data_IF_132616543637
#
_entry.id   IF_132616543637
#
_cell.length_a   1.000
_cell.length_b   1.000
_cell.length_c   1.000
_cell.angle_alpha   90.00
_cell.angle_beta   90.00
_cell.angle_gamma   90.00
#
_symmetry.space_group_name_H-M   'P 1'
#
loop_
_entity.id
_entity.type
_entity.pdbx_description
1 polymer ?
#
# COMPACT_ATOMS: atom_id res chain seq x y z
N UNK A 1 11.94 -13.09 -37.50
CA UNK A 1 11.46 -12.07 -36.29
C UNK A 1 12.87 -12.57 -35.41
N UNK A 2 14.46 -11.68 -35.26
CA UNK A 2 15.02 -12.23 -34.61
C UNK A 2 14.16 -11.61 -32.85
N UNK A 3 14.81 -12.68 -32.20
CA UNK A 3 14.76 -12.42 -30.83
C UNK A 3 15.28 -10.99 -29.63
N UNK A 4 16.31 -10.50 -30.15
CA UNK A 4 16.70 -8.92 -30.23
C UNK A 4 15.45 -8.17 -30.33
N UNK A 5 14.20 -8.04 -31.08
CA UNK A 5 13.02 -7.13 -31.07
C UNK A 5 12.11 -7.34 -29.68
N UNK A 6 12.45 -8.42 -28.82
CA UNK A 6 11.45 -8.21 -27.74
C UNK A 6 12.55 -7.28 -26.73
N UNK A 7 11.70 -5.95 -26.80
CA UNK A 7 12.01 -5.22 -25.29
C UNK A 7 11.37 -5.42 -24.39
N UNK A 8 11.81 -5.80 -23.19
CA UNK A 8 11.14 -5.78 -22.03
C UNK A 8 11.17 -4.64 -21.75
N UNK A 9 9.78 -4.02 -22.49
CA UNK A 9 9.30 -2.64 -21.86
C UNK A 9 8.57 -2.51 -20.03
N UNK A 10 9.25 -2.51 -19.38
CA UNK A 10 8.74 -1.78 -18.29
C UNK A 10 7.81 -0.98 -18.65
N UNK A 11 6.24 -1.19 -17.91
CA UNK A 11 5.41 -0.49 -18.11
C UNK A 11 5.89 1.06 -17.19
N UNK A 12 5.52 2.39 -17.85
CA UNK A 12 5.96 3.40 -17.14
C UNK A 12 4.94 3.68 -16.29
N UNK A 13 5.43 3.57 -14.77
CA UNK A 13 4.42 4.17 -13.66
C UNK A 13 4.46 5.44 -13.53
N UNK A 14 2.78 5.97 -13.32
CA UNK A 14 2.51 7.34 -13.99
C UNK A 14 3.26 7.76 -12.89
N UNK A 15 3.27 9.12 -12.17
CA UNK A 15 4.26 9.95 -11.62
C UNK A 15 3.11 10.38 -10.19
N UNK A 16 4.37 9.81 -9.09
CA UNK A 16 3.68 10.03 -8.04
C UNK A 16 2.90 11.25 -7.77
N UNK A 17 1.13 10.82 -7.42
CA UNK A 17 0.34 11.73 -7.25
C UNK A 17 0.62 12.61 -5.92
N UNK A 18 0.38 13.39 -5.67
CA UNK A 18 0.13 14.41 -4.17
C UNK A 18 -0.65 13.51 -3.23
N UNK A 19 -0.16 13.65 -2.20
CA UNK A 19 -0.51 12.47 -1.00
C UNK A 19 -0.72 13.64 0.38
N UNK A 20 -1.74 12.50 0.59
CA UNK A 20 -2.40 12.64 2.37
C UNK A 20 -1.31 12.31 3.33
N UNK A 21 0.09 12.95 3.20
CA UNK A 21 1.04 12.42 3.89
C UNK A 21 0.46 12.07 5.58
N UNK A 22 -0.45 13.26 6.23
CA UNK A 22 -0.81 13.61 7.28
C UNK A 22 -1.67 12.14 7.66
N UNK A 23 -2.47 11.69 6.85
CA UNK A 23 -3.67 10.41 7.41
C UNK A 23 -2.71 9.08 7.20
N UNK A 24 -1.83 8.94 6.06
CA UNK A 24 -1.76 7.86 5.76
C UNK A 24 0.22 7.92 5.40
N UNK A 25 0.68 8.16 6.41
CA UNK A 25 2.27 8.69 5.74
C UNK A 25 3.13 7.02 5.19
N UNK A 26 2.24 5.81 5.51
CA UNK A 26 2.99 4.96 4.93
C UNK A 26 2.24 3.82 4.53
N UNK A 27 2.30 3.41 3.35
CA UNK A 27 1.86 2.21 2.75
C UNK A 27 2.61 1.62 1.80
N UNK A 28 2.64 -0.20 1.58
CA UNK A 28 3.06 -0.82 0.67
C UNK A 28 2.29 -2.21 0.84
N UNK A 29 2.55 -2.77 -0.76
CA UNK A 29 2.26 -4.05 -0.86
C UNK A 29 3.74 -5.05 -0.77
N UNK A 30 3.62 -5.62 0.08
CA UNK A 30 4.82 -6.35 0.56
C UNK A 30 4.38 -7.74 1.65
N UNK A 31 5.24 -8.56 1.48
CA UNK A 31 5.17 -10.10 1.88
C UNK A 31 3.82 -10.61 1.90
N UNK A 32 3.01 -10.65 0.76
CA UNK A 32 1.59 -11.03 0.54
C UNK A 32 0.64 -10.16 1.85
N UNK A 33 0.86 -8.99 1.92
CA UNK A 33 0.06 -8.15 2.70
C UNK A 33 -0.04 -6.69 2.01
N UNK A 34 -1.15 -5.88 1.92
CA UNK A 34 -1.83 -4.61 1.93
C UNK A 34 -1.11 -4.06 3.55
N UNK A 35 -0.32 -3.30 3.98
CA UNK A 35 0.16 -2.88 4.84
C UNK A 35 1.00 -1.38 4.89
N UNK A 36 0.60 -0.84 6.22
CA UNK A 36 1.26 0.13 6.75
C UNK A 36 0.75 1.14 8.14
N UNK A 37 1.14 2.18 7.87
CA UNK A 37 0.85 2.90 8.94
C UNK A 37 -0.29 4.35 8.71
N UNK A 38 -0.71 4.70 9.78
CA UNK A 38 -2.40 5.78 9.90
C UNK A 38 -2.06 6.65 10.81
N UNK A 39 -2.31 7.55 10.74
CA UNK A 39 -2.57 8.49 11.84
C UNK A 39 -4.02 8.10 12.41
N UNK A 40 -3.31 8.46 13.98
CA UNK A 40 -4.78 8.37 14.79
C UNK A 40 -5.69 9.68 14.81
N UNK A 41 -5.03 10.95 14.25
CA UNK A 41 -5.12 12.16 14.15
C UNK A 41 -5.95 13.18 14.82
N UNK A 42 -5.55 12.28 16.33
CA UNK A 42 -5.51 13.34 17.56
C UNK A 42 -4.58 13.42 17.91
N UNK A 43 -3.67 12.74 18.05
CA UNK A 43 -2.08 13.14 18.10
C UNK A 43 -1.15 12.09 17.31
N UNK A 44 -0.20 13.29 17.25
CA UNK A 44 0.98 12.80 16.04
C UNK A 44 1.73 11.94 16.77
N UNK A 45 1.92 11.59 18.05
CA UNK A 45 2.80 10.33 18.67
C UNK A 45 2.17 8.81 18.39
N UNK A 46 0.81 9.23 18.10
CA UNK A 46 0.35 7.83 18.39
C UNK A 46 -0.57 7.24 16.40
N UNK A 47 0.31 6.53 16.22
CA UNK A 47 -0.34 5.96 15.04
C UNK A 47 -0.68 4.41 15.07
N UNK A 48 -1.10 3.99 14.23
CA UNK A 48 -2.34 2.63 13.64
C UNK A 48 -1.39 1.76 12.54
N UNK A 49 -0.92 0.73 12.92
CA UNK A 49 -0.24 -0.04 12.10
C UNK A 49 -1.54 -0.93 11.55
N UNK A 50 -1.70 -1.19 10.35
CA UNK A 50 -3.10 -1.79 9.91
C UNK A 50 -2.32 -2.44 8.42
N UNK A 51 -3.16 -3.63 8.72
CA UNK A 51 -2.73 -4.68 7.49
C UNK A 51 -4.13 -5.76 6.71
N UNK A 52 -3.55 -5.94 5.76
CA UNK A 52 -4.74 -7.18 5.36
C UNK A 52 -4.07 -8.23 4.70
N UNK A 53 -3.98 -8.96 4.67
CA UNK A 53 -3.42 -10.63 3.96
C UNK A 53 -4.33 -10.62 2.34
N UNK A 54 -3.01 -11.10 1.52
CA UNK A 54 -4.03 -10.92 0.15
C UNK A 54 -4.40 -12.29 -0.01
N UNK A 55 -5.80 -12.88 -0.66
CA UNK A 55 -6.10 -13.93 -0.92
C UNK A 55 -7.29 -14.10 0.62
N UNK A 56 -6.49 -14.16 1.73
CA UNK A 56 -7.83 -14.63 2.98
C UNK A 56 -8.72 -13.03 3.26
N UNK A 57 -8.07 -12.06 3.15
CA UNK A 57 -8.16 -10.92 3.83
C UNK A 57 -8.11 -10.41 4.99
N UNK A 58 -7.12 -11.53 5.85
CA UNK A 58 -7.23 -11.30 7.36
C UNK A 58 -6.55 -10.18 7.60
N UNK A 59 -7.58 -9.31 8.92
CA UNK A 59 -6.74 -8.03 8.68
C UNK A 59 -6.07 -7.68 9.94
N UNK A 60 -5.80 -6.50 10.43
CA UNK A 60 -5.09 -6.43 11.47
C UNK A 60 -4.86 -4.76 11.80
N UNK A 61 -5.17 -4.43 13.37
CA UNK A 61 -5.03 -2.81 13.26
C UNK A 61 -4.98 -2.84 14.74
N UNK A 62 -3.61 -2.22 15.13
CA UNK A 62 -3.11 -1.84 16.09
C UNK A 62 -2.38 -0.81 16.48
N UNK A 63 -2.60 -0.08 17.56
CA UNK A 63 -1.51 1.03 17.73
C UNK A 63 -0.06 0.70 17.74
N UNK A 64 0.53 1.56 17.44
CA UNK A 64 2.53 1.78 17.70
C UNK A 64 2.72 0.98 18.95
N UNK A 65 1.95 1.10 20.06
CA UNK A 65 2.03 0.12 21.24
C UNK A 65 1.54 -1.00 21.83
N UNK A 66 0.72 -1.81 20.45
CA UNK A 66 0.65 -2.78 20.10
C UNK A 66 -1.13 -2.85 21.19
N UNK A 67 -1.84 -1.88 21.05
CA UNK A 67 -3.25 -2.08 21.91
C UNK A 67 -4.07 -2.26 20.60
N UNK A 68 -5.26 -2.89 21.12
CA UNK A 68 -6.09 -3.75 19.43
C UNK A 68 -6.48 -1.96 18.78
N UNK A 69 -6.89 -1.96 17.79
CA UNK A 69 -8.12 -0.86 17.05
C UNK A 69 -9.56 -1.23 17.72
N UNK A 70 -10.29 -0.64 18.57
CA UNK A 70 -11.35 -0.79 18.78
C UNK A 70 -12.47 -0.96 17.55
N UNK A 71 -12.28 -0.31 16.80
CA UNK A 71 -13.14 -0.07 15.56
C UNK A 71 -12.86 -2.00 14.35
N UNK A 72 -11.44 -2.56 14.59
CA UNK A 72 -10.99 -3.47 13.80
C UNK A 72 -12.13 -4.70 14.48
N UNK A 73 -13.45 -4.35 14.88
CA UNK A 73 -14.18 -5.77 15.48
C UNK A 73 -14.93 -5.96 14.06
N UNK A 74 -14.57 -7.16 13.69
CA UNK A 74 -15.32 -8.01 13.05
C UNK A 74 -15.23 -7.49 11.62
N UNK A 75 -15.00 -6.38 11.17
CA UNK A 75 -14.77 -5.33 9.94
C UNK A 75 -13.79 -4.52 9.69
N UNK A 76 -13.37 -4.43 8.48
CA UNK A 76 -12.36 -3.37 7.94
C UNK A 76 -12.70 -2.10 8.77
N UNK A 77 -12.28 -1.34 9.96
CA UNK A 77 -11.78 -0.24 10.42
C UNK A 77 -11.65 0.89 9.69
N UNK A 78 -11.81 1.82 9.64
CA UNK A 78 -11.32 3.54 9.64
C UNK A 78 -10.16 3.58 8.70
N UNK A 79 -9.34 3.03 9.63
CA UNK A 79 -7.90 3.23 9.38
C UNK A 79 -7.55 2.01 8.40
N UNK A 80 -7.99 0.16 8.10
CA UNK A 80 -7.77 -0.33 6.90
C UNK A 80 -8.89 0.66 5.94
N UNK A 81 -9.81 0.83 5.77
CA UNK A 81 -10.28 1.97 4.47
C UNK A 81 -9.22 2.88 4.26
N UNK A 82 -8.66 3.40 5.12
CA UNK A 82 -7.82 5.15 4.77
C UNK A 82 -6.70 3.75 4.04
N UNK A 83 -6.06 2.94 4.21
CA UNK A 83 -5.17 2.13 4.01
C UNK A 83 -5.41 2.36 2.33
N UNK A 84 -6.33 1.25 1.87
CA UNK A 84 -6.73 0.80 1.02
C UNK A 84 -7.23 2.35 0.33
N UNK A 85 -7.77 3.23 0.54
CA UNK A 85 -8.16 4.45 -0.27
C UNK A 85 -6.59 4.35 -0.80
N UNK A 86 -5.45 5.02 0.21
CA UNK A 86 -4.45 5.70 -0.06
C UNK A 86 -3.43 4.35 -1.08
N UNK A 87 -3.55 3.06 -1.01
CA UNK A 87 -3.43 2.18 -1.63
C UNK A 87 -3.61 2.57 -3.32
N UNK A 88 -4.74 2.51 -3.32
CA UNK A 88 -5.20 2.38 -4.66
C UNK A 88 -4.94 4.23 -5.44
N UNK A 89 -4.72 4.69 -4.59
CA UNK A 89 -4.41 6.16 -5.12
C UNK A 89 -2.91 5.75 -5.15
N UNK A 90 -1.72 5.54 -4.46
CA UNK A 90 -0.61 5.07 -4.89
C UNK A 90 -0.21 4.38 -6.50
N UNK A 91 -0.84 3.34 -6.09
CA UNK A 91 -0.04 1.79 -6.94
C UNK A 91 -1.51 2.14 -8.03
N UNK A 92 -2.58 2.05 -8.25
CA UNK A 92 -3.64 1.78 -8.99
C UNK A 92 -4.83 1.08 -8.81
N UNK A 93 -5.76 1.39 -8.81
CA UNK A 93 -6.76 -0.01 -8.25
C UNK A 93 -6.34 -1.49 -9.20
N UNK A 94 -6.58 -1.23 -10.00
CA UNK A 94 -6.40 -2.75 -10.71
C UNK A 94 -5.06 -3.78 -9.97
N UNK A 95 -4.14 -2.76 -10.09
CA UNK A 95 -2.53 -3.21 -8.89
C UNK A 95 -2.95 -3.97 -7.81
N UNK A 96 -3.39 -3.09 -7.15
CA UNK A 96 -4.04 -3.36 -5.64
C UNK A 96 -5.38 -4.83 -5.36
N UNK A 97 -6.28 -4.66 -6.11
CA UNK A 97 -6.88 -5.44 -6.05
C UNK A 97 -6.09 -6.95 -7.16
N UNK A 98 -5.55 -6.90 -7.81
CA UNK A 98 -4.56 -8.12 -8.32
C UNK A 98 -3.60 -8.70 -7.42
N UNK A 99 -3.65 -7.82 -6.83
CA UNK A 99 -1.96 -8.03 -5.05
C UNK A 99 -3.14 -8.79 -4.38
N UNK A 100 -3.99 -8.08 -3.78
CA UNK A 100 -4.73 -8.48 -2.57
C UNK A 100 -5.74 -9.59 -3.01
N UNK A 101 -5.85 -10.57 -4.64
CA UNK A 101 -7.01 -11.35 -5.02
C UNK A 101 -7.94 -11.20 -4.50
N UNK A 102 -8.30 -9.78 -4.90
CA UNK A 102 -9.78 -9.06 -4.61
C UNK A 102 -10.42 -9.27 -5.52
N UNK A 103 -12.11 -10.09 -6.15
CA UNK A 103 -12.68 -10.10 -7.09
C UNK A 103 -13.79 -8.63 -7.26
N UNK A 104 -13.51 -7.96 -8.20
CA UNK A 104 -13.83 -6.95 -8.22
C UNK A 104 -14.56 -6.93 -9.82
N UNK A 105 -15.73 -6.59 -9.87
CA UNK A 105 -16.70 -6.53 -11.35
C UNK A 105 -15.68 -5.98 -12.60
N UNK A 106 -15.80 -6.47 -13.37
CA UNK A 106 -15.16 -5.76 -14.77
C UNK A 106 -15.54 -4.51 -14.74
N UNK A 107 -14.56 -3.40 -15.38
CA UNK A 107 -14.29 -1.72 -15.21
C UNK A 107 -12.89 -2.14 -14.64
N UNK A 108 -12.14 -0.14 -14.31
CA UNK A 108 -11.64 0.30 -13.80
C UNK A 108 -12.17 0.35 -12.36
N UNK A 109 -11.53 -0.82 -10.90
CA UNK A 109 -12.15 -0.79 -10.01
C UNK A 109 -11.77 0.73 -8.90
N UNK A 110 -12.40 0.71 -8.37
CA UNK A 110 -11.85 1.93 -7.40
C UNK A 110 -11.60 1.57 -5.52
N UNK A 111 -11.52 2.49 -4.76
CA UNK A 111 -11.11 1.37 -3.44
C UNK A 111 -12.20 1.11 -2.86
N UNK A 112 -13.50 1.85 -3.33
CA UNK A 112 -14.91 1.35 -2.31
C UNK A 112 -15.49 -0.45 -2.91
N UNK A 113 -15.08 -0.47 -4.26
CA UNK A 113 -14.96 -1.79 -5.01
C UNK A 113 -14.10 -2.74 -4.34
N UNK A 114 -12.61 -2.30 -4.37
CA UNK A 114 -11.73 -3.13 -3.50
C UNK A 114 -12.14 -3.33 -2.17
N UNK A 115 -12.39 -2.40 -1.68
CA UNK A 115 -12.89 -2.80 -0.27
C UNK A 115 -14.57 -3.41 -0.13
N UNK A 116 -15.29 -3.37 -0.69
CA UNK A 116 -16.61 -4.06 -0.99
C UNK A 116 -15.88 -5.78 -0.88
N UNK A 117 -15.51 -5.98 -2.37
CA UNK A 117 -15.10 -7.64 -2.67
C UNK A 117 -14.48 -7.81 -1.41
N UNK A 118 -13.53 -7.37 -0.61
CA UNK A 118 -12.75 -7.87 0.31
C UNK A 118 -13.86 -8.08 1.48
N UNK A 119 -14.61 -7.11 1.74
CA UNK A 119 -15.57 -7.27 2.82
C UNK A 119 -16.72 -8.64 2.63
N UNK A 120 -16.90 -9.00 1.13
CA UNK A 120 -18.20 -9.62 0.75
C UNK A 120 -17.79 -10.98 1.39
N UNK A 121 -16.52 -11.29 1.34
CA UNK A 121 -16.03 -12.81 1.96
C UNK A 121 -15.83 -12.86 3.64
N UNK A 122 -16.27 -11.80 4.19
CA UNK A 122 -16.64 -11.92 5.53
C UNK A 122 -15.23 -12.65 6.50
N UNK A 123 -14.24 -11.27 5.94
CA UNK A 123 -12.21 -11.99 6.31
C UNK A 123 -12.61 -11.93 7.73
N UNK A 124 -11.83 -13.05 8.48
CA UNK A 124 -11.20 -13.12 9.74
C UNK A 124 -10.67 -11.87 10.14
N UNK A 125 -10.29 -12.13 11.72
CA UNK A 125 -9.56 -10.71 12.38
C UNK A 125 -8.30 -11.50 12.16
N UNK A 126 -7.22 -11.41 12.00
CA UNK A 126 -5.63 -11.66 11.57
C UNK A 126 -4.89 -11.32 13.09
N UNK A 127 -3.75 -12.18 13.17
CA UNK A 127 -2.79 -12.02 14.15
C UNK A 127 -1.77 -10.99 14.05
N UNK A 128 -1.72 -10.25 14.82
CA UNK A 128 -0.79 -8.72 15.19
C UNK A 128 0.38 -9.19 14.85
N UNK A 129 1.25 -10.39 14.33
CA UNK A 129 2.55 -10.51 14.27
C UNK A 129 3.11 -9.78 12.92
N UNK A 130 2.50 -9.26 12.07
CA UNK A 130 2.89 -8.50 10.97
C UNK A 130 2.90 -6.65 11.61
N UNK A 131 2.56 -6.30 12.87
CA UNK A 131 2.87 -4.74 13.01
C UNK A 131 4.56 -4.74 13.65
N UNK A 132 5.66 -5.34 13.62
CA UNK A 132 5.96 -4.72 14.79
C UNK A 132 7.16 -4.74 13.40
N UNK A 133 7.18 -5.76 12.39
CA UNK A 133 8.26 -5.47 10.91
C UNK A 133 7.50 -4.42 9.85
N UNK A 134 6.15 -4.41 10.05
CA UNK A 134 5.30 -2.99 9.34
C UNK A 134 5.98 -1.67 9.67
N UNK A 135 5.92 -1.77 11.51
CA UNK A 135 6.61 -0.16 12.27
C UNK A 135 8.06 -0.16 11.65
N UNK A 136 8.55 -1.10 12.15
CA UNK A 136 10.26 -1.04 11.60
C UNK A 136 10.24 -0.48 10.05
N UNK A 137 9.86 -0.57 9.12
CA UNK A 137 9.70 -0.67 8.01
C UNK A 137 9.48 1.02 7.57
N UNK A 138 8.21 1.46 8.30
CA UNK A 138 8.00 2.70 8.54
C UNK A 138 8.99 3.69 8.80
N UNK A 139 9.88 3.22 10.28
CA UNK A 139 11.08 3.97 10.67
C UNK A 139 11.87 4.36 9.46
N UNK A 140 12.24 3.62 9.17
CA UNK A 140 13.30 3.24 7.92
C UNK A 140 12.99 4.45 6.57
N UNK A 141 11.59 3.70 6.34
CA UNK A 141 10.86 5.03 5.59
C UNK A 141 11.37 6.44 5.96
N UNK A 142 11.21 6.66 6.97
CA UNK A 142 11.45 8.29 7.74
C UNK A 142 12.46 8.57 7.45
N UNK A 143 13.21 7.99 7.87
CA UNK A 143 14.93 8.03 7.43
C UNK A 143 15.12 8.58 6.01
N UNK A 144 14.43 8.05 5.16
CA UNK A 144 14.65 8.35 3.42
C UNK A 144 14.31 9.83 3.35
N UNK A 145 12.65 10.40 4.18
CA UNK A 145 12.57 11.60 4.11
C UNK A 145 13.61 12.86 4.63
N UNK A 146 14.07 12.32 5.30
CA UNK A 146 15.27 13.52 6.39
C UNK A 146 16.34 13.34 4.68
N UNK A 147 16.42 12.64 3.64
CA UNK A 147 17.56 13.31 2.67
C UNK A 147 16.99 14.04 1.84
N UNK A 148 18.00 15.53 1.71
CA UNK A 148 17.54 16.40 0.76
C UNK A 148 16.80 15.86 -0.76
N UNK A 149 15.84 16.19 -1.47
CA UNK A 149 15.32 15.32 -2.61
C UNK A 149 16.20 15.78 -4.03
N UNK A 150 16.97 14.75 -4.48
CA UNK A 150 17.56 15.04 -5.93
C UNK A 150 16.94 14.54 -6.75
N UNK A 151 17.15 15.38 -8.03
CA UNK A 151 16.70 14.67 -9.65
C UNK A 151 17.73 14.05 -10.76
N UNK A 152 18.67 14.49 -9.99
CA UNK A 152 20.19 13.84 -10.51
C UNK A 152 19.60 12.61 -11.48
N UNK A 153 20.12 12.58 -12.46
CA UNK A 153 19.93 10.86 -13.30
C UNK A 153 20.44 10.05 -12.32
N UNK A 154 20.38 8.98 -11.72
CA UNK A 154 21.17 8.19 -11.29
C UNK A 154 21.70 7.10 -12.05
N UNK A 155 22.90 7.65 -12.11
CA UNK A 155 24.25 6.32 -13.02
C UNK A 155 23.94 5.22 -13.19
N UNK A 156 23.50 4.33 -12.37
CA UNK A 156 22.95 3.42 -12.43
C UNK A 156 21.96 2.64 -12.97
N UNK A 157 21.03 3.70 -13.37
CA UNK A 157 19.81 3.23 -13.83
C UNK A 157 19.90 4.02 -14.86
N UNK A 158 21.41 4.03 -16.09
CA UNK A 158 21.95 4.36 -16.86
C UNK A 158 21.10 3.07 -18.34
N UNK A 159 21.68 1.52 -17.52
CA UNK A 159 20.81 0.34 -18.47
C UNK A 159 19.63 0.18 -18.79
N UNK A 160 18.95 0.81 -17.92
CA UNK A 160 17.35 0.80 -18.42
C UNK A 160 16.92 1.89 -19.53
N UNK A 161 17.10 1.55 -20.97
CA UNK A 161 17.50 2.66 -22.33
C UNK A 161 15.77 3.29 -21.22
N UNK A 162 15.95 4.62 -21.70
CA UNK A 162 14.66 5.43 -21.09
C UNK A 162 14.01 5.11 -22.33
N UNK A 163 12.35 5.11 -21.96
CA UNK A 163 11.37 5.19 -23.00
C UNK A 163 11.15 6.24 -23.74
N UNK A 164 12.00 6.14 -24.93
CA UNK A 164 11.55 7.29 -26.20
C UNK A 164 10.38 7.98 -25.91
N UNK A 165 10.00 9.33 -25.93
CA UNK A 165 9.17 10.09 -25.87
C UNK A 165 8.48 9.77 -27.36
N UNK A 166 7.25 9.40 -27.58
CA UNK A 166 6.61 9.51 -28.70
C UNK A 166 6.01 10.86 -29.28
#
# INVERSE_FOLDING_TARGET
MSYWERSSTARVTASARPRKLAKVPFVELADGRLQGVVSSGSDAGRVYVSSVAAGTHAFTCSTNNNRPCGGARGSFCNHIRSLIAESVLQYGAGRVARYLKADVADGEPDAQAVTAAMGAVRPPQGDSTAAASVFSRFLHHLAYLELTPVTAPLPEMQWFPPTRAA
#
